data_IF_066624251127
#
_entry.id   IF_066624251127
#
_cell.length_a   1.000
_cell.length_b   1.000
_cell.length_c   1.000
_cell.angle_alpha   90.00
_cell.angle_beta   90.00
_cell.angle_gamma   90.00
#
_symmetry.space_group_name_H-M   'P 1'
#
loop_
_entity.id
_entity.type
_entity.pdbx_description
1 polymer ?
#
# COMPACT_ATOMS: atom_id res chain seq x y z
N UNK A 1 -75.89 50.06 18.42
CA UNK A 1 -74.52 50.24 17.45
C UNK A 1 -73.01 49.98 18.33
N UNK A 2 -72.38 48.83 18.32
CA UNK A 2 -71.01 48.84 18.69
C UNK A 2 -70.05 48.25 17.90
N UNK A 3 -69.52 48.98 17.88
CA UNK A 3 -68.30 48.99 17.08
C UNK A 3 -67.37 48.65 17.35
N UNK A 4 -66.91 47.33 17.33
CA UNK A 4 -65.44 46.66 17.86
C UNK A 4 -64.44 46.69 17.09
N UNK A 5 -63.35 47.52 17.42
CA UNK A 5 -62.39 48.30 16.74
C UNK A 5 -61.50 46.69 17.00
N UNK A 6 -60.94 45.61 16.22
CA UNK A 6 -60.37 44.79 16.03
C UNK A 6 -59.01 45.51 15.76
N UNK A 7 -57.97 45.35 17.32
CA UNK A 7 -56.39 45.93 16.75
C UNK A 7 -55.64 44.92 16.19
N UNK A 8 -55.91 44.33 15.08
CA UNK A 8 -54.68 43.11 14.87
C UNK A 8 -53.31 43.64 14.54
N UNK A 9 -52.26 43.75 15.10
CA UNK A 9 -51.00 43.45 15.28
C UNK A 9 -50.65 42.72 15.06
N UNK A 10 -49.90 43.10 13.61
CA UNK A 10 -49.54 42.11 12.67
C UNK A 10 -47.99 42.26 13.22
N UNK A 11 -47.79 40.44 13.23
CA UNK A 11 -46.51 40.37 14.23
C UNK A 11 -45.38 39.93 13.35
N UNK A 12 -44.33 40.76 12.85
CA UNK A 12 -43.13 41.36 11.85
C UNK A 12 -42.54 39.57 12.14
N UNK A 13 -42.35 38.54 11.01
CA UNK A 13 -41.89 37.40 11.05
C UNK A 13 -40.01 37.69 11.62
N UNK A 14 -39.71 37.94 12.83
CA UNK A 14 -38.54 37.92 13.32
C UNK A 14 -37.71 36.38 12.72
N UNK A 15 -36.45 36.85 11.56
CA UNK A 15 -35.41 36.32 11.43
C UNK A 15 -34.87 35.05 11.86
N UNK A 16 -35.47 33.93 12.35
CA UNK A 16 -35.09 32.97 12.92
C UNK A 16 -34.80 31.60 12.24
N UNK A 17 -35.18 31.69 11.07
CA UNK A 17 -34.72 30.75 10.22
C UNK A 17 -33.52 30.22 9.63
N UNK A 18 -32.42 31.15 9.74
CA UNK A 18 -31.05 30.76 9.39
C UNK A 18 -30.17 30.50 9.69
N UNK A 19 -30.44 30.35 11.17
CA UNK A 19 -29.00 29.56 12.64
C UNK A 19 -29.22 28.20 12.51
N UNK A 20 -29.96 26.91 12.20
CA UNK A 20 -30.64 25.69 12.27
C UNK A 20 -29.56 24.84 11.61
N UNK A 21 -29.70 25.30 10.36
CA UNK A 21 -29.29 24.40 9.27
C UNK A 21 -27.52 24.85 8.59
N UNK A 22 -26.88 25.54 9.26
CA UNK A 22 -25.25 25.88 9.06
C UNK A 22 -24.16 24.78 9.78
N UNK A 23 -24.60 24.11 11.14
CA UNK A 23 -24.42 23.15 11.68
C UNK A 23 -24.04 21.41 11.10
N UNK A 24 -25.22 21.43 9.97
CA UNK A 24 -25.04 19.78 9.10
C UNK A 24 -24.73 20.00 8.22
N UNK A 25 -23.91 20.75 7.26
CA UNK A 25 -23.14 21.74 6.36
C UNK A 25 -21.43 20.91 7.09
N UNK A 26 -21.05 21.67 7.41
CA UNK A 26 -19.79 21.41 8.36
C UNK A 26 -19.11 20.02 8.53
N UNK A 27 -19.71 19.41 8.99
CA UNK A 27 -20.00 18.00 9.39
C UNK A 27 -19.83 17.25 8.15
N UNK A 28 -20.74 17.62 7.35
CA UNK A 28 -21.06 16.82 6.22
C UNK A 28 -19.73 16.90 4.99
N UNK A 29 -18.90 18.15 5.20
CA UNK A 29 -17.93 18.56 4.17
C UNK A 29 -16.62 17.94 5.15
N UNK A 30 -16.51 18.25 6.26
CA UNK A 30 -15.38 16.69 7.17
C UNK A 30 -15.61 15.60 6.95
N UNK A 31 -16.71 14.77 6.95
CA UNK A 31 -16.66 13.70 6.62
C UNK A 31 -16.41 13.04 4.98
N UNK A 32 -17.20 13.74 3.76
CA UNK A 32 -16.47 13.67 2.61
C UNK A 32 -15.49 13.95 2.14
N UNK A 33 -14.45 14.87 2.98
CA UNK A 33 -13.24 14.83 2.99
C UNK A 33 -12.35 13.53 3.55
N UNK A 34 -12.98 13.06 4.48
CA UNK A 34 -12.44 11.88 5.19
C UNK A 34 -12.05 11.04 4.66
N UNK A 35 -13.51 10.79 3.71
CA UNK A 35 -13.79 9.69 3.04
C UNK A 35 -12.73 9.89 1.57
N UNK A 36 -13.01 10.79 1.10
CA UNK A 36 -11.61 11.31 0.12
C UNK A 36 -10.41 10.86 0.65
N UNK A 37 -9.87 11.21 1.90
CA UNK A 37 -8.92 11.16 2.34
C UNK A 37 -8.18 9.88 2.15
N UNK A 38 -9.42 8.98 2.94
CA UNK A 38 -8.95 7.86 3.01
C UNK A 38 -9.15 6.73 1.56
N UNK A 39 -9.68 7.33 0.82
CA UNK A 39 -9.61 6.86 -0.64
C UNK A 39 -8.66 6.89 -1.56
N UNK A 40 -7.86 8.47 -1.44
CA UNK A 40 -6.54 8.77 -1.67
C UNK A 40 -5.05 7.90 -0.98
N UNK A 41 -5.45 7.49 -0.03
CA UNK A 41 -4.36 6.59 0.95
C UNK A 41 -4.23 5.18 0.24
N UNK A 42 -5.45 4.42 0.19
CA UNK A 42 -5.66 3.41 0.02
C UNK A 42 -4.96 3.35 -1.83
N UNK A 43 -5.60 4.21 -2.81
CA UNK A 43 -5.01 4.17 -4.09
C UNK A 43 -3.43 4.29 -4.25
N UNK A 44 -2.91 5.34 -3.02
CA UNK A 44 -1.82 5.51 -3.35
C UNK A 44 -0.75 4.48 -2.83
N UNK A 45 -1.18 3.68 -1.36
CA UNK A 45 -1.09 2.29 -0.88
C UNK A 45 0.06 1.44 -1.70
N UNK A 46 -1.11 1.53 -2.82
CA UNK A 46 -0.66 0.26 -4.26
C UNK A 46 0.45 0.49 -5.27
N UNK A 47 0.81 1.80 -5.49
CA UNK A 47 2.12 1.83 -6.72
C UNK A 47 2.97 2.36 -5.03
N UNK A 48 3.05 2.99 -4.06
CA UNK A 48 3.84 2.90 -3.07
C UNK A 48 4.75 1.29 -2.76
N UNK A 49 3.43 0.54 -2.50
CA UNK A 49 3.66 -0.75 -2.07
C UNK A 49 4.91 -1.65 -3.21
N UNK A 50 4.02 -1.49 -4.36
CA UNK A 50 5.03 -2.16 -5.93
C UNK A 50 6.35 -1.55 -5.71
N UNK A 51 6.23 0.21 -5.60
CA UNK A 51 7.54 0.44 -6.42
C UNK A 51 8.47 0.41 -5.08
N UNK A 52 8.44 0.45 -3.68
CA UNK A 52 8.94 0.17 -2.83
C UNK A 52 9.54 -1.42 -2.97
N UNK A 53 8.72 -2.28 -3.44
CA UNK A 53 9.82 -3.46 -3.09
C UNK A 53 11.22 -3.58 -3.79
N UNK A 54 11.52 -2.31 -4.04
CA UNK A 54 13.12 -2.08 -4.44
C UNK A 54 13.53 -1.65 -3.05
N UNK A 55 12.82 -0.81 -2.34
CA UNK A 55 13.86 -0.15 -1.11
C UNK A 55 13.29 -0.87 -0.07
N UNK A 56 12.11 -1.54 -0.22
CA UNK A 56 11.43 -1.73 0.97
C UNK A 56 11.11 -3.30 1.91
N UNK A 57 11.07 -4.23 2.60
CA UNK A 57 10.75 -5.17 3.00
C UNK A 57 9.13 -5.15 3.07
N UNK A 58 7.84 -4.88 2.14
CA UNK A 58 6.71 -5.15 2.26
C UNK A 58 6.58 -6.55 2.54
N UNK A 59 7.36 -7.51 2.11
CA UNK A 59 7.35 -9.14 2.38
C UNK A 59 7.16 -9.66 4.01
N UNK A 60 7.33 -8.31 5.14
CA UNK A 60 7.25 -8.48 6.60
C UNK A 60 5.79 -7.42 6.28
N UNK A 61 5.36 -6.61 6.06
CA UNK A 61 3.41 -6.01 5.98
C UNK A 61 2.90 -7.52 5.81
N UNK A 62 2.16 -7.61 6.70
CA UNK A 62 0.94 -8.82 6.85
C UNK A 62 -0.18 -8.52 5.35
N UNK A 63 -0.05 -9.38 4.94
CA UNK A 63 -1.23 -9.33 3.73
C UNK A 63 -2.65 -8.84 4.20
N UNK A 64 -2.85 -8.75 5.71
CA UNK A 64 -4.17 -8.40 6.46
C UNK A 64 -4.23 -7.14 6.87
N UNK A 65 -3.01 -5.95 6.00
CA UNK A 65 -3.46 -4.79 6.25
C UNK A 65 -4.36 -4.05 5.48
N UNK A 66 -4.22 -4.88 4.06
CA UNK A 66 -5.49 -4.37 3.16
C UNK A 66 -6.73 -4.66 3.71
N UNK A 67 -7.08 -6.09 4.11
CA UNK A 67 -8.52 -6.22 4.49
C UNK A 67 -8.56 -5.39 5.82
N UNK A 68 -7.70 -5.34 6.77
CA UNK A 68 -8.23 -4.74 7.54
C UNK A 68 -8.28 -2.98 7.95
N UNK A 69 -8.04 -2.26 6.44
CA UNK A 69 -7.91 -0.78 5.98
C UNK A 69 -9.70 -1.03 6.06
N UNK A 70 -9.71 -2.24 4.55
CA UNK A 70 -11.07 -2.23 4.23
C UNK A 70 -12.43 -2.18 5.35
N UNK A 71 -11.58 -3.03 6.09
CA UNK A 71 -13.24 -3.63 7.34
C UNK A 71 -13.29 -2.30 8.17
N UNK A 72 -12.12 -1.86 8.54
CA UNK A 72 -12.62 -0.16 8.93
C UNK A 72 -12.91 0.53 7.90
N UNK A 73 -12.89 0.81 6.42
CA UNK A 73 -13.83 1.77 5.87
C UNK A 73 -15.45 1.13 5.90
N UNK A 74 -15.46 -0.42 5.32
CA UNK A 74 -16.91 -0.52 5.61
C UNK A 74 -17.21 -0.40 6.95
N UNK A 75 -16.92 -0.29 8.15
CA UNK A 75 -17.70 0.32 9.38
C UNK A 75 -17.86 1.50 9.50
N UNK A 76 -17.17 2.36 9.31
CA UNK A 76 -17.01 3.44 9.37
C UNK A 76 -18.50 4.12 8.26
N UNK A 77 -18.70 3.79 7.42
CA UNK A 77 -19.92 3.70 6.41
C UNK A 77 -20.66 3.09 6.92
N UNK A 78 -20.84 2.11 7.54
CA UNK A 78 -21.79 1.41 8.01
C UNK A 78 -22.37 2.15 9.24
N UNK A 79 -21.65 2.72 10.23
CA UNK A 79 -21.68 3.96 11.23
C UNK A 79 -22.37 4.96 10.48
N UNK A 80 -21.91 5.43 9.88
CA UNK A 80 -22.25 6.53 9.38
C UNK A 80 -24.08 6.13 9.09
N UNK A 81 -24.33 5.17 8.30
CA UNK A 81 -26.00 5.08 8.00
C UNK A 81 -26.53 4.93 9.52
N UNK A 82 -26.05 4.03 10.10
CA UNK A 82 -26.88 4.13 11.63
C UNK A 82 -26.76 5.36 12.06
N UNK A 83 -25.94 6.32 11.93
CA UNK A 83 -26.49 8.14 12.79
C UNK A 83 -28.06 8.77 12.47
N UNK A 84 -29.02 8.29 12.25
CA UNK A 84 -29.95 8.66 12.31
C UNK A 84 -30.29 9.32 11.42
N UNK A 85 -29.78 10.04 10.49
CA UNK A 85 -29.97 10.85 9.51
C UNK A 85 -31.61 10.69 8.69
N UNK A 86 -32.08 11.65 9.13
CA UNK A 86 -33.68 11.43 8.45
C UNK A 86 -34.60 11.44 6.98
N UNK A 87 -33.52 11.51 6.26
CA UNK A 87 -33.86 11.22 4.54
C UNK A 87 -33.21 9.67 3.92
N UNK A 88 -33.92 9.09 3.50
CA UNK A 88 -33.84 8.11 2.32
C UNK A 88 -32.30 8.00 1.27
N UNK A 89 -32.47 9.29 1.15
CA UNK A 89 -31.39 10.34 0.50
C UNK A 89 -29.80 10.12 0.67
N UNK A 90 -29.51 9.86 2.67
CA UNK A 90 -28.85 9.77 3.02
C UNK A 90 -28.41 8.44 3.53
N UNK A 91 -29.47 7.23 3.20
CA UNK A 91 -28.90 5.45 2.92
C UNK A 91 -28.15 5.55 1.88
N UNK A 92 -28.77 6.66 0.52
CA UNK A 92 -28.72 6.02 -0.81
C UNK A 92 -26.96 6.74 -0.86
N UNK A 93 -26.41 7.77 -0.52
CA UNK A 93 -25.14 7.99 -0.62
C UNK A 93 -24.15 7.51 -0.41
N UNK A 94 -23.70 7.19 0.60
CA UNK A 94 -23.23 6.07 1.76
C UNK A 94 -23.37 4.90 0.90
N UNK A 95 -24.11 3.96 0.84
CA UNK A 95 -24.32 2.81 -0.04
C UNK A 95 -24.02 2.88 -1.21
N UNK A 96 -24.36 3.78 -2.04
CA UNK A 96 -23.64 4.20 -3.66
C UNK A 96 -22.30 4.78 -3.26
N UNK A 97 -21.33 5.16 -2.53
CA UNK A 97 -20.05 5.50 -2.19
C UNK A 97 -19.49 4.26 -2.20
N UNK A 98 -20.24 3.18 -1.02
CA UNK A 98 -19.47 2.01 -0.31
C UNK A 98 -19.23 1.16 -1.67
N UNK A 99 -20.96 0.94 -2.22
CA UNK A 99 -21.17 0.41 -4.05
C UNK A 99 -19.65 0.65 -4.87
N UNK A 100 -19.93 1.82 -4.89
CA UNK A 100 -18.60 2.43 -5.94
C UNK A 100 -17.26 2.38 -5.21
N UNK A 101 -17.08 2.08 -4.26
CA UNK A 101 -15.62 1.88 -3.84
C UNK A 101 -15.70 0.56 -3.99
N UNK A 102 -15.99 -0.70 -3.22
CA UNK A 102 -16.17 -2.12 -2.80
C UNK A 102 -16.09 -2.33 -4.57
N UNK A 103 -17.08 -2.47 -5.53
CA UNK A 103 -17.71 -3.00 -6.78
C UNK A 103 -16.51 -2.77 -7.72
N UNK A 104 -15.99 -1.77 -7.82
CA UNK A 104 -14.65 -1.48 -8.53
C UNK A 104 -12.94 -2.17 -7.85
N UNK A 105 -13.23 -2.37 -7.00
CA UNK A 105 -12.03 -2.40 -6.41
C UNK A 105 -12.26 -4.45 -6.04
N UNK A 106 -13.75 -5.16 -5.84
CA UNK A 106 -13.41 -6.08 -5.69
C UNK A 106 -13.11 -7.01 -7.10
N UNK A 107 -13.17 -6.69 -8.21
CA UNK A 107 -13.33 -7.79 -9.62
C UNK A 107 -11.60 -7.02 -9.69
N UNK A 108 -11.19 -5.53 -9.88
CA UNK A 108 -9.66 -5.29 -9.11
C UNK A 108 -9.25 -7.00 -8.48
N UNK A 109 -9.74 -6.49 -7.27
CA UNK A 109 -8.58 -7.29 -5.75
C UNK A 109 -8.43 -8.89 -6.33
N UNK A 110 -10.29 -9.68 -7.40
CA UNK A 110 -9.83 -11.15 -8.02
C UNK A 110 -9.16 -10.94 -8.79
N UNK A 111 -8.85 -10.03 -9.95
CA UNK A 111 -8.53 -10.27 -10.95
C UNK A 111 -6.38 -9.65 -10.36
N UNK A 112 -6.64 -9.27 -9.76
CA UNK A 112 -5.10 -9.71 -8.78
C UNK A 112 -4.74 -10.67 -8.36
N UNK A 113 -5.65 -11.14 -7.31
CA UNK A 113 -5.69 -12.79 -6.59
C UNK A 113 -5.78 -13.81 -7.92
N UNK A 114 -6.33 -13.52 -9.18
CA UNK A 114 -6.17 -14.28 -10.41
C UNK A 114 -4.90 -14.28 -11.04
N UNK A 115 -4.36 -12.85 -11.26
CA UNK A 115 -3.12 -12.54 -11.93
C UNK A 115 -1.93 -12.92 -10.80
N UNK A 116 -2.28 -13.26 -9.84
CA UNK A 116 -0.93 -13.29 -8.70
C UNK A 116 -0.48 -14.47 -8.80
N UNK A 117 -0.46 -15.81 -9.28
CA UNK A 117 0.33 -16.40 -10.07
C UNK A 117 1.07 -16.22 -11.07
N UNK A 118 0.80 -15.22 -12.07
CA UNK A 118 1.40 -14.71 -13.05
C UNK A 118 1.64 -13.65 -13.12
N UNK A 119 1.71 -12.57 -12.15
CA UNK A 119 2.54 -11.62 -11.63
C UNK A 119 3.76 -11.88 -10.16
N UNK A 120 3.41 -13.13 -9.90
CA UNK A 120 4.60 -13.37 -9.43
C UNK A 120 5.42 -14.43 -10.00
N UNK A 121 6.14 -14.46 -10.48
CA UNK A 121 7.46 -15.42 -11.34
C UNK A 121 8.30 -15.80 -10.36
N UNK A 122 7.99 -16.75 -9.42
CA UNK A 122 8.65 -16.78 -8.51
C UNK A 122 9.56 -16.34 -7.54
N UNK A 123 8.74 -14.90 -7.43
CA UNK A 123 9.33 -13.79 -6.00
C UNK A 123 9.02 -14.51 -4.57
N UNK A 124 8.77 -15.55 -4.34
CA UNK A 124 9.90 -16.49 -3.14
C UNK A 124 11.07 -15.74 -2.76
N UNK A 125 10.34 -14.64 -1.22
CA UNK A 125 11.53 -14.27 -0.64
C UNK A 125 12.88 -14.93 -1.25
N UNK A 126 13.40 -14.04 -2.19
CA UNK A 126 14.71 -14.56 -2.80
C UNK A 126 15.89 -15.03 -1.62
N UNK A 127 15.84 -16.30 -1.76
CA UNK A 127 16.73 -17.17 -0.84
C UNK A 127 18.24 -16.69 -0.23
N UNK A 128 17.79 -16.42 0.98
CA UNK A 128 19.06 -15.66 1.94
C UNK A 128 20.57 -16.96 1.85
N UNK A 129 21.11 -16.37 0.76
CA UNK A 129 22.17 -17.59 0.48
C UNK A 129 23.77 -17.16 1.49
N UNK A 130 23.55 -16.10 2.03
CA UNK A 130 24.84 -15.94 3.39
C UNK A 130 24.56 -14.40 4.00
N UNK A 131 24.75 -14.38 4.76
CA UNK A 131 25.14 -13.43 6.06
C UNK A 131 26.10 -12.93 6.38
N UNK A 132 26.23 -11.04 6.60
CA UNK A 132 27.61 -10.76 6.80
C UNK A 132 28.39 -11.45 8.09
N UNK A 133 29.51 -11.63 8.03
CA UNK A 133 30.74 -11.75 9.76
C UNK A 133 29.61 -10.71 10.72
N UNK A 134 29.43 -9.43 10.46
CA UNK A 134 29.18 -8.92 11.61
C UNK A 134 27.39 -9.17 11.89
N UNK A 135 26.66 -9.84 10.79
CA UNK A 135 25.07 -10.02 10.96
C UNK A 135 24.48 -8.78 10.40
N UNK A 136 25.01 -8.04 9.95
CA UNK A 136 23.89 -6.65 9.13
C UNK A 136 23.77 -6.56 7.92
N UNK A 137 24.49 -7.79 7.28
CA UNK A 137 23.96 -7.81 5.79
C UNK A 137 23.78 -9.08 5.11
N UNK A 138 23.25 -8.98 4.46
CA UNK A 138 22.94 -10.73 3.38
C UNK A 138 22.61 -10.28 2.20
N UNK A 139 23.53 -11.47 1.67
CA UNK A 139 23.53 -11.94 0.34
C UNK A 139 21.96 -12.89 -0.02
N UNK A 140 21.21 -12.41 -1.18
CA UNK A 140 20.39 -12.71 -1.29
C UNK A 140 20.44 -12.96 -3.24
N UNK A 141 19.91 -14.39 -3.37
CA UNK A 141 19.57 -14.20 -5.15
C UNK A 141 18.19 -14.07 -5.54
N UNK A 142 18.53 -12.87 -6.66
CA UNK A 142 16.56 -12.40 -7.40
C UNK A 142 17.21 -12.94 -8.63
N UNK A 143 15.73 -13.05 -9.50
CA UNK A 143 15.90 -13.39 -10.85
C UNK A 143 15.64 -11.48 -11.42
N UNK A 144 16.91 -11.40 -12.34
CA UNK A 144 16.98 -10.60 -13.08
C UNK A 144 16.37 -10.57 -14.55
N UNK A 145 16.07 -9.76 -14.97
CA UNK A 145 14.79 -9.94 -16.53
C UNK A 145 16.09 -9.33 -17.68
N UNK A 146 16.53 -10.61 -18.05
CA UNK A 146 17.05 -10.44 -19.38
C UNK A 146 16.81 -10.26 -20.70
N UNK A 147 17.08 -10.12 -22.01
CA UNK A 147 16.28 -9.34 -23.14
C UNK A 147 15.50 -10.77 -23.64
N UNK A 148 15.99 -12.24 -23.28
CA UNK A 148 15.01 -13.23 -23.93
C UNK A 148 14.85 -14.15 -22.61
N UNK A 149 15.96 -14.29 -21.73
CA UNK A 149 15.62 -15.30 -20.51
C UNK A 149 16.15 -14.75 -19.33
N UNK A 150 15.16 -15.03 -17.86
CA UNK A 150 15.59 -14.91 -17.21
C UNK A 150 16.88 -15.63 -16.79
N UNK A 151 17.84 -14.25 -16.14
CA UNK A 151 19.08 -14.52 -15.47
C UNK A 151 18.84 -14.66 -14.21
N UNK A 152 19.77 -14.89 -13.15
CA UNK A 152 20.07 -14.63 -11.82
C UNK A 152 21.28 -13.68 -11.33
N UNK A 153 21.14 -13.36 -10.41
CA UNK A 153 21.07 -11.86 -9.75
C UNK A 153 21.90 -12.22 -8.04
N UNK A 154 23.00 -11.47 -7.77
CA UNK A 154 22.92 -11.94 -6.47
C UNK A 154 23.38 -10.31 -5.79
N UNK A 155 22.52 -9.68 -5.03
CA UNK A 155 22.68 -8.38 -4.20
C UNK A 155 22.48 -8.82 -2.92
N UNK A 156 23.07 -7.38 -2.55
CA UNK A 156 23.66 -7.41 -0.65
C UNK A 156 22.71 -6.43 -0.15
N UNK A 157 22.13 -6.58 0.58
CA UNK A 157 20.86 -6.09 1.28
C UNK A 157 21.17 -5.66 2.89
N UNK A 158 21.08 -4.30 3.58
CA UNK A 158 21.13 -4.60 4.81
C UNK A 158 19.96 -5.76 5.54
N UNK A 159 20.52 -6.18 6.72
CA UNK A 159 19.77 -7.17 7.41
C UNK A 159 19.37 -5.63 8.47
N UNK A 160 17.95 -6.31 8.35
CA UNK A 160 16.66 -5.31 9.56
C UNK A 160 16.59 -3.93 8.77
N UNK A 161 15.48 -3.53 9.04
CA UNK A 161 15.15 -2.59 8.74
C UNK A 161 13.75 -2.08 7.62
N UNK A 162 12.90 -1.63 7.94
CA UNK A 162 11.86 -1.34 6.55
C UNK A 162 12.92 -0.75 4.69
N UNK A 163 13.46 0.17 5.41
CA UNK A 163 14.15 0.62 4.67
C UNK A 163 15.91 0.21 3.86
N UNK A 164 15.76 -1.70 3.51
CA UNK A 164 17.39 -1.89 3.54
C UNK A 164 17.96 -1.46 2.41
N UNK A 165 18.83 -0.41 2.62
CA UNK A 165 20.00 -0.42 1.79
C UNK A 165 20.49 -1.75 1.00
N UNK A 166 20.39 -1.28 -0.29
CA UNK A 166 20.81 -2.89 -1.21
C UNK A 166 22.08 -2.54 -2.15
N UNK A 167 22.71 -3.16 -3.08
CA UNK A 167 23.10 -3.04 -4.26
C UNK A 167 23.56 -4.18 -4.93
N UNK A 168 23.50 -4.49 -6.28
CA UNK A 168 23.71 -5.63 -7.02
C UNK A 168 25.16 -5.87 -7.06
N UNK A 169 25.98 -7.03 -6.53
CA UNK A 169 27.20 -7.50 -6.65
C UNK A 169 27.15 -8.45 -7.68
N UNK A 170 26.46 -8.87 -8.28
CA UNK A 170 26.96 -9.58 -9.71
C UNK A 170 25.70 -10.30 -10.18
N UNK A 171 25.68 -10.22 -11.66
CA UNK A 171 24.50 -11.36 -12.51
C UNK A 171 24.98 -12.37 -13.10
N UNK A 172 24.52 -13.19 -13.19
CA UNK A 172 24.56 -14.49 -13.98
C UNK A 172 24.77 -13.99 -15.47
N UNK A 173 25.78 -14.52 -16.21
CA UNK A 173 25.75 -14.16 -17.93
C UNK A 173 24.48 -14.89 -18.66
N UNK A 174 23.90 -14.60 -19.60
CA UNK A 174 22.57 -14.98 -20.07
C UNK A 174 22.67 -16.87 -20.12
N UNK A 175 21.53 -17.41 -20.28
CA UNK A 175 21.32 -18.83 -20.03
C UNK A 175 22.12 -19.47 -18.83
N UNK A 176 22.80 -18.41 -18.05
CA UNK A 176 23.16 -19.22 -16.84
C UNK A 176 22.60 -19.42 -15.68
N UNK A 177 22.29 -20.32 -15.02
CA UNK A 177 21.47 -20.71 -13.45
C UNK A 177 22.26 -20.00 -12.21
N UNK A 178 21.60 -20.29 -11.03
CA UNK A 178 22.23 -19.37 -10.32
C UNK A 178 23.15 -19.64 -9.50
N UNK A 179 24.33 -19.23 -9.16
CA UNK A 179 25.32 -19.65 -8.21
C UNK A 179 25.43 -20.88 -7.53
N UNK A 180 26.37 -21.62 -7.15
CA UNK A 180 26.61 -23.16 -6.39
C UNK A 180 26.29 -22.51 -4.84
N UNK A 181 26.79 -21.04 -4.76
CA UNK A 181 27.42 -20.92 -3.78
C UNK A 181 27.88 -19.24 -3.56
N UNK A 182 27.42 -18.79 -2.40
CA UNK A 182 27.30 -17.24 -1.65
C UNK A 182 28.06 -17.09 -0.42
N UNK A 183 29.10 -16.46 -0.41
CA UNK A 183 29.51 -16.52 0.97
C UNK A 183 30.09 -15.47 1.27
N UNK A 184 30.32 -14.33 2.35
CA UNK A 184 30.87 -13.11 2.97
C UNK A 184 32.71 -13.71 2.76
N UNK A 185 33.07 -13.07 2.40
CA UNK A 185 34.76 -13.09 2.81
C UNK A 185 35.59 -12.19 4.11
N UNK A 186 34.62 -10.67 3.77
CA UNK A 186 34.64 -9.99 4.72
C UNK A 186 33.46 -9.21 4.83
N UNK A 187 33.83 -7.82 5.49
CA UNK A 187 32.58 -6.68 5.56
C UNK A 187 32.02 -6.02 4.13
N UNK A 188 33.11 -6.24 3.11
CA UNK A 188 32.83 -5.47 1.90
C UNK A 188 33.02 -6.31 0.98
N UNK A 189 33.18 -7.86 1.29
CA UNK A 189 33.97 -8.70 0.19
C UNK A 189 33.20 -9.85 -0.26
N UNK A 190 32.39 -10.30 -0.84
CA UNK A 190 31.63 -11.63 -1.27
C UNK A 190 32.32 -12.14 -2.07
N UNK A 191 32.56 -13.67 -2.20
CA UNK A 191 32.64 -14.84 -2.74
C UNK A 191 31.52 -15.57 -3.25
N UNK A 192 31.28 -15.37 -4.79
CA UNK A 192 30.63 -16.08 -5.20
C UNK A 192 30.79 -17.51 -6.25
N UNK A 193 30.35 -18.61 -5.98
CA UNK A 193 31.05 -19.80 -6.97
C UNK A 193 29.60 -20.04 -7.63
N UNK A 194 30.27 -19.54 -9.38
CA UNK A 194 28.87 -19.87 -10.31
C UNK A 194 28.62 -21.24 -9.90
N UNK A 195 27.85 -21.76 -10.92
CA UNK A 195 27.10 -22.96 -11.77
C UNK A 195 28.05 -23.70 -12.05
N UNK A 196 28.90 -23.65 -13.03
CA UNK A 196 30.50 -23.67 -13.67
C UNK A 196 31.37 -24.57 -12.36
N UNK A 197 31.19 -23.96 -11.12
CA UNK A 197 32.18 -24.11 -10.22
C UNK A 197 33.28 -22.91 -10.39
N UNK A 198 33.11 -21.99 -11.35
CA UNK A 198 34.34 -20.60 -11.33
C UNK A 198 33.83 -19.72 -10.30
N UNK A 199 35.39 -19.16 -9.41
CA UNK A 199 35.15 -18.15 -7.88
C UNK A 199 35.44 -17.12 -8.81
N UNK A 200 34.16 -16.32 -8.22
CA UNK A 200 34.31 -14.57 -8.48
C UNK A 200 34.03 -14.19 -6.90
N UNK A 201 35.23 -13.20 -6.74
CA UNK A 201 34.59 -12.11 -5.44
C UNK A 201 34.33 -10.81 -6.04
N UNK A 202 33.31 -10.31 -5.83
CA UNK A 202 32.27 -9.33 -5.68
C UNK A 202 32.88 -8.21 -4.29
N UNK A 203 33.03 -7.12 -5.10
CA UNK A 203 32.93 -5.90 -3.43
C UNK A 203 32.16 -4.95 -3.54
N UNK A 204 31.19 -4.85 -2.24
CA UNK A 204 30.70 -3.87 -2.37
C UNK A 204 30.90 -2.65 -1.77
N UNK A 205 30.80 -1.40 -1.27
CA UNK A 205 30.60 -0.47 -0.44
C UNK A 205 29.56 -0.29 0.69
N UNK A 206 29.42 -0.77 1.54
CA UNK A 206 27.99 -0.37 2.51
C UNK A 206 27.96 1.14 3.16
N UNK A 207 28.66 1.93 2.46
CA UNK A 207 28.40 3.54 2.50
C UNK A 207 27.92 3.94 1.62
N UNK A 208 28.07 3.23 0.22
CA UNK A 208 27.49 3.56 -0.97
C UNK A 208 25.95 2.66 -1.42
N UNK A 209 25.59 1.90 -0.50
CA UNK A 209 24.37 0.90 -0.64
C UNK A 209 23.08 2.04 -1.22
N UNK A 210 22.39 1.95 -2.16
CA UNK A 210 20.87 2.77 -2.23
C UNK A 210 19.83 2.33 -1.77
#
# INVERSE_FOLDING_TARGET
MAEQATDETIPTPNGQGQARDRVPRRRRIIWLLSVAALLIVDVAAVPVAYLSDRFYRFQEFPAWAVPVCWIATAVLVFFASRMGWRRTWDRLVPAIVLALSVLPLLPLMMLSLLLRPYMSPSDRTPPVVAVSPDGRHEAVTYRASAMIDTICGVRVRERLGLFSRQTDVWEAPESQPCPKRVSFTGDGTIRIIDYYGQELTAHFDPDRMK
#
